data_IF_618014825186
#
_entry.id   IF_618014825186
#
_cell.length_a   1.000
_cell.length_b   1.000
_cell.length_c   1.000
_cell.angle_alpha   90.00
_cell.angle_beta   90.00
_cell.angle_gamma   90.00
#
_symmetry.space_group_name_H-M   'P 1'
#
loop_
_entity.id
_entity.type
_entity.pdbx_description
1 polymer ?
#
# COMPACT_ATOMS: atom_id res chain seq x y z
N UNK A 1 2.31 12.13 6.89
CA UNK A 1 1.33 11.12 5.88
C UNK A 1 0.66 11.65 5.18
N UNK A 2 -0.44 12.36 5.64
CA UNK A 2 -1.79 12.88 4.60
C UNK A 2 -1.63 14.42 4.41
N UNK A 3 -0.23 15.09 4.39
CA UNK A 3 0.26 16.51 4.26
C UNK A 3 1.43 16.11 3.05
N UNK A 4 1.96 14.71 2.98
CA UNK A 4 2.44 14.30 1.91
C UNK A 4 2.02 13.84 0.94
N UNK A 5 0.83 12.93 0.85
CA UNK A 5 0.28 12.49 -0.25
C UNK A 5 -0.73 13.64 -0.72
N UNK A 6 -1.21 14.74 -0.13
CA UNK A 6 -1.84 16.38 -0.67
C UNK A 6 -1.23 17.21 -0.98
N UNK A 7 0.22 16.89 -0.91
CA UNK A 7 1.38 17.52 -1.91
C UNK A 7 2.00 17.10 -3.13
N UNK A 8 1.83 15.38 -3.07
CA UNK A 8 2.22 14.74 -4.09
C UNK A 8 1.38 14.69 -5.22
N UNK A 9 -0.37 14.35 -4.81
CA UNK A 9 -1.33 13.83 -5.52
C UNK A 9 -2.82 14.91 -5.44
N UNK A 10 -3.62 15.19 -6.14
CA UNK A 10 -4.86 15.91 -6.03
C UNK A 10 -5.77 14.20 -5.57
N UNK A 11 -6.69 14.75 -4.18
CA UNK A 11 -7.06 14.35 -3.98
C UNK A 11 -8.33 14.85 -3.07
N UNK A 12 -9.50 13.84 -3.02
CA UNK A 12 -10.43 14.17 -2.00
C UNK A 12 -10.99 12.98 -1.27
N UNK A 13 -10.76 14.20 0.27
CA UNK A 13 -11.55 13.18 0.95
C UNK A 13 -12.85 12.31 0.93
N UNK A 14 -13.22 11.41 1.20
CA UNK A 14 -14.90 10.80 1.21
C UNK A 14 -15.13 9.98 1.87
N UNK A 15 -16.61 9.92 2.06
CA UNK A 15 -17.37 9.12 3.49
C UNK A 15 -17.15 7.60 3.13
N UNK A 16 -16.95 6.96 3.99
CA UNK A 16 -16.86 5.15 4.04
C UNK A 16 -18.24 4.56 3.76
N UNK A 17 -19.41 5.28 3.61
CA UNK A 17 -20.30 5.06 3.01
C UNK A 17 -20.44 4.51 1.38
N UNK A 18 -19.75 5.04 0.77
CA UNK A 18 -19.61 4.98 -0.54
C UNK A 18 -18.35 4.01 -1.00
N UNK A 19 -17.63 3.32 -0.13
CA UNK A 19 -16.75 2.28 0.35
C UNK A 19 -16.97 0.75 0.62
N UNK A 20 -16.63 0.10 -0.30
CA UNK A 20 -16.65 -1.42 -0.47
C UNK A 20 -16.59 -1.82 1.06
N UNK A 21 -18.06 -2.68 2.03
CA UNK A 21 -18.39 -2.45 3.22
C UNK A 21 -17.11 -3.82 3.33
N UNK A 22 -17.28 -4.82 2.69
CA UNK A 22 -16.07 -6.18 2.53
C UNK A 22 -14.83 -5.46 2.61
N UNK A 23 -14.19 -4.42 2.40
CA UNK A 23 -13.18 -3.90 2.38
C UNK A 23 -12.58 -3.20 3.26
N UNK A 24 -13.53 -2.52 4.14
CA UNK A 24 -13.64 -2.24 5.34
C UNK A 24 -13.74 -3.23 6.52
N UNK A 25 -14.63 -3.85 6.26
CA UNK A 25 -14.53 -4.70 7.67
C UNK A 25 -13.07 -5.69 7.76
N UNK A 26 -12.62 -5.70 6.55
CA UNK A 26 -11.25 -6.57 6.55
C UNK A 26 -10.26 -5.40 7.39
N UNK A 27 -10.48 -4.26 7.38
CA UNK A 27 -9.52 -3.36 7.78
C UNK A 27 -9.60 -3.48 9.01
N UNK A 28 -11.02 -3.50 9.61
CA UNK A 28 -11.05 -3.25 11.22
C UNK A 28 -10.75 -4.53 11.70
N UNK A 29 -10.92 -5.49 11.22
CA UNK A 29 -10.43 -6.75 12.03
C UNK A 29 -9.22 -6.94 11.46
N UNK A 30 -8.14 -6.58 11.09
CA UNK A 30 -7.15 -6.61 10.86
C UNK A 30 -6.65 -6.14 12.50
N UNK A 31 -6.97 -4.63 12.39
CA UNK A 31 -6.78 -4.00 13.27
C UNK A 31 -7.45 -4.20 14.60
N UNK A 32 -7.83 -4.58 14.88
CA UNK A 32 -8.67 -5.27 15.94
C UNK A 32 -7.91 -6.59 16.32
N UNK A 33 -7.64 -7.67 15.47
CA UNK A 33 -6.51 -8.59 15.92
C UNK A 33 -5.22 -8.72 15.86
N UNK A 34 -4.75 -7.49 15.02
CA UNK A 34 -2.89 -7.43 15.34
C UNK A 34 -2.57 -6.23 16.19
N UNK A 35 -3.66 -5.26 16.54
CA UNK A 35 -3.19 -4.08 17.32
C UNK A 35 -4.02 -4.14 18.83
N UNK A 36 -5.04 -4.84 18.97
CA UNK A 36 -6.12 -4.58 19.95
C UNK A 36 -6.86 -3.77 20.55
N UNK A 37 -6.65 -2.54 19.09
CA UNK A 37 -7.81 -1.54 19.00
C UNK A 37 -9.22 -1.64 18.93
N UNK A 38 -10.38 -1.13 19.64
CA UNK A 38 -11.46 -1.59 19.38
C UNK A 38 -12.27 -0.91 18.00
N UNK A 39 -13.16 -1.21 17.53
CA UNK A 39 -13.50 -0.81 16.22
C UNK A 39 -14.07 0.90 16.59
N UNK A 40 -14.55 1.39 17.97
CA UNK A 40 -15.40 2.05 18.37
C UNK A 40 -14.15 3.07 18.83
N UNK A 41 -12.86 2.64 18.99
CA UNK A 41 -11.81 3.49 19.00
C UNK A 41 -11.15 3.77 17.72
N UNK A 42 -11.63 3.53 16.80
CA UNK A 42 -10.46 3.59 15.79
C UNK A 42 -10.89 4.99 14.91
N UNK A 43 -9.80 5.52 14.41
CA UNK A 43 -10.38 6.46 13.29
C UNK A 43 -9.52 7.03 12.16
N UNK A 44 -10.51 6.36 11.24
CA UNK A 44 -10.29 6.77 9.69
C UNK A 44 -10.20 7.85 8.97
N UNK A 45 -9.67 8.23 8.08
CA UNK A 45 -9.59 8.98 6.94
C UNK A 45 -9.61 8.45 5.12
N UNK A 46 -10.22 8.52 4.49
CA UNK A 46 -10.64 7.86 3.02
C UNK A 46 -9.83 8.97 2.51
N UNK A 47 -9.12 8.82 1.38
CA UNK A 47 -9.08 9.78 -0.01
C UNK A 47 -8.95 8.83 -0.99
N UNK A 48 -10.18 9.06 -2.05
CA UNK A 48 -9.51 9.24 -3.46
C UNK A 48 -8.79 9.57 -3.99
N UNK A 49 -7.93 9.24 -5.14
CA UNK A 49 -7.21 10.20 -5.89
C UNK A 49 -8.11 10.16 -7.35
N UNK A 50 -7.76 11.99 -7.46
CA UNK A 50 -8.12 11.94 -9.00
C UNK A 50 -7.11 11.50 -9.89
N UNK A 51 -7.82 11.04 -11.14
CA UNK A 51 -6.94 10.66 -11.91
C UNK A 51 -6.19 11.78 -13.08
N UNK A 52 -4.84 12.39 -12.97
CA UNK A 52 -4.30 13.36 -13.71
C UNK A 52 -2.61 12.67 -14.41
N UNK A 53 -1.92 13.59 -14.17
CA UNK A 53 -1.06 13.00 -14.83
C UNK A 53 -0.14 13.34 -13.45
N UNK A 54 -0.36 13.55 -12.54
CA UNK A 54 0.12 13.22 -11.29
C UNK A 54 0.29 11.74 -10.68
N UNK A 55 -0.73 11.24 -10.86
CA UNK A 55 -1.60 9.74 -10.34
C UNK A 55 -1.70 9.11 -11.51
N UNK A 56 -1.33 9.02 -12.84
CA UNK A 56 -1.54 8.06 -13.91
C UNK A 56 -0.94 7.18 -13.30
N UNK A 57 0.33 6.76 -13.21
CA UNK A 57 1.41 4.91 -12.83
C UNK A 57 0.63 4.84 -11.74
N UNK A 58 -0.38 5.18 -10.79
CA UNK A 58 -1.12 4.03 -9.90
C UNK A 58 -2.33 3.81 -10.66
N UNK A 59 -3.12 4.31 -11.84
CA UNK A 59 -3.96 3.79 -12.10
C UNK A 59 -3.39 2.40 -13.18
N UNK A 60 -2.47 3.01 -13.77
CA UNK A 60 -1.98 1.57 -15.01
C UNK A 60 -2.21 -0.09 -13.80
N UNK A 61 -1.64 0.44 -12.31
CA UNK A 61 -1.57 -1.35 -11.65
C UNK A 61 -3.24 -1.52 -11.25
N UNK A 62 -3.90 -1.01 -11.45
CA UNK A 62 -5.44 -1.17 -11.22
C UNK A 62 -5.92 -1.82 -12.14
N UNK A 63 -5.83 -2.14 -13.43
CA UNK A 63 -6.57 -3.14 -14.54
C UNK A 63 -6.46 -4.69 -13.85
N UNK A 64 -5.20 -5.00 -12.77
CA UNK A 64 -5.32 -6.48 -12.00
C UNK A 64 -6.36 -6.54 -11.21
N UNK A 65 -6.62 -5.85 -11.06
CA UNK A 65 -7.74 -5.26 -9.30
C UNK A 65 -9.11 -4.97 -9.63
N UNK A 66 -9.53 -5.06 -10.61
CA UNK A 66 -11.13 -4.58 -10.81
C UNK A 66 -11.45 -3.27 -10.08
N UNK A 67 -10.20 -2.79 -9.74
CA UNK A 67 -10.98 -1.38 -9.43
C UNK A 67 -11.47 -0.34 -10.12
N UNK A 68 -12.00 1.00 -9.87
CA UNK A 68 -12.51 1.73 -10.53
C UNK A 68 -11.20 2.85 -10.27
N UNK A 69 -11.24 3.05 -8.88
CA UNK A 69 -10.59 4.35 -8.66
C UNK A 69 -9.55 4.08 -7.55
N UNK A 70 -8.43 4.84 -7.32
CA UNK A 70 -7.23 4.39 -6.76
C UNK A 70 -7.74 5.25 -5.21
N UNK A 71 -7.92 4.73 -4.14
CA UNK A 71 -8.02 4.84 -2.71
C UNK A 71 -6.78 5.07 -1.54
N UNK A 72 -6.78 5.45 -0.84
CA UNK A 72 -5.83 5.84 0.14
C UNK A 72 -6.76 5.54 1.85
N UNK A 73 -6.46 5.14 2.83
CA UNK A 73 -7.12 4.62 3.92
C UNK A 73 -6.22 5.00 5.13
N UNK A 74 -6.42 5.77 6.18
CA UNK A 74 -5.54 6.02 6.97
C UNK A 74 -6.29 5.42 8.41
N UNK A 75 -5.57 4.85 9.34
CA UNK A 75 -6.14 4.73 10.76
C UNK A 75 -4.99 5.54 11.49
N UNK A 76 -5.33 6.31 12.32
CA UNK A 76 -4.73 7.20 13.42
C UNK A 76 -4.14 5.95 14.42
N UNK A 77 -4.68 5.81 15.21
CA UNK A 77 -4.34 4.84 16.60
C UNK A 77 -3.58 3.65 15.73
N UNK A 78 -3.62 2.96 15.13
CA UNK A 78 -2.95 1.52 14.53
C UNK A 78 -1.35 2.44 14.10
N UNK A 79 -1.80 3.37 13.33
CA UNK A 79 -0.66 3.75 12.23
C UNK A 79 -0.70 3.22 10.91
N UNK A 80 -1.51 2.52 10.63
CA UNK A 80 -1.98 1.45 9.09
C UNK A 80 -2.19 2.45 8.56
N UNK A 81 -1.57 2.39 6.81
CA UNK A 81 -2.01 3.04 6.02
C UNK A 81 -2.13 1.96 4.75
N UNK A 82 -3.20 2.03 4.18
CA UNK A 82 -3.18 0.96 3.06
C UNK A 82 -3.88 2.12 1.80
N UNK A 83 -3.27 1.54 0.92
CA UNK A 83 -4.03 1.85 -0.76
C UNK A 83 -4.11 0.72 -1.96
N UNK A 84 -5.54 1.31 -2.49
CA UNK A 84 -6.01 0.23 -2.92
C UNK A 84 -4.99 0.05 -4.95
N UNK A 85 -3.87 0.89 -5.06
CA UNK A 85 -2.58 0.52 -5.87
C UNK A 85 -1.74 0.12 -5.02
N UNK A 86 -0.97 -1.03 -5.62
CA UNK A 86 0.20 -1.78 -4.81
C UNK A 86 1.89 -0.42 -5.58
N UNK A 87 1.82 0.16 -6.25
CA UNK A 87 2.80 0.99 -6.58
C UNK A 87 2.49 2.13 -5.58
N UNK A 88 1.48 2.37 -5.39
CA UNK A 88 0.72 3.85 -4.09
C UNK A 88 1.15 3.44 -2.54
N UNK A 89 0.67 2.01 -2.36
CA UNK A 89 0.96 1.46 -1.27
C UNK A 89 2.46 1.35 -0.88
N UNK A 90 3.41 0.92 -1.49
CA UNK A 90 5.04 0.80 -1.41
C UNK A 90 5.47 1.80 -0.96
N UNK A 91 5.49 3.15 -2.08
CA UNK A 91 6.00 4.56 -2.04
C UNK A 91 5.60 5.21 -0.42
N UNK A 92 3.69 4.56 -0.11
CA UNK A 92 4.16 5.35 1.29
C UNK A 92 4.48 4.70 2.55
N UNK A 93 4.52 3.43 2.28
CA UNK A 93 5.51 2.52 3.20
C UNK A 93 6.77 2.81 3.29
N UNK A 94 7.50 3.02 2.10
CA UNK A 94 8.67 3.42 1.75
C UNK A 94 8.74 5.16 2.70
N UNK A 95 8.08 5.77 2.05
CA UNK A 95 7.83 7.66 3.22
C UNK A 95 7.89 7.19 4.55
N UNK A 96 6.64 6.21 5.21
CA UNK A 96 6.69 5.81 6.47
C UNK A 96 8.14 5.44 6.82
N UNK A 97 8.53 4.33 6.79
CA UNK A 97 10.05 3.90 7.22
C UNK A 97 9.82 2.94 7.75
N UNK A 98 11.05 2.20 8.29
CA UNK A 98 10.38 1.10 9.32
C UNK A 98 11.33 1.69 10.89
N UNK A 99 11.19 1.31 11.61
CA UNK A 99 12.21 1.58 12.88
C UNK A 99 13.31 1.38 12.89
N UNK A 100 14.23 1.80 13.69
CA UNK A 100 15.71 1.11 13.31
C UNK A 100 15.64 -0.44 14.11
N UNK A 101 14.79 -0.79 15.09
CA UNK A 101 15.11 -2.06 15.24
C UNK A 101 14.57 -3.06 14.42
N UNK A 102 13.81 -2.79 13.29
CA UNK A 102 12.62 -4.01 12.40
C UNK A 102 14.64 -3.82 11.50
N UNK A 103 15.05 -2.42 10.97
CA UNK A 103 15.92 -2.66 10.06
C UNK A 103 17.02 -3.40 10.45
N UNK A 104 17.52 -2.97 11.91
CA UNK A 104 18.71 -3.89 12.23
C UNK A 104 18.79 -5.42 12.47
N UNK A 105 17.79 -5.46 12.68
CA UNK A 105 16.85 -7.28 13.33
C UNK A 105 16.33 -7.89 11.81
N UNK A 106 16.56 -6.99 10.95
CA UNK A 106 15.11 -7.57 9.63
C UNK A 106 14.10 -8.27 10.24
N UNK A 107 13.89 -7.50 10.70
CA UNK A 107 12.10 -7.47 11.03
C UNK A 107 11.21 -8.20 10.05
N UNK A 108 10.19 -8.48 10.47
CA UNK A 108 8.95 -8.68 9.75
C UNK A 108 8.28 -7.73 8.87
N UNK A 109 8.46 -6.39 9.63
CA UNK A 109 7.60 -5.19 8.54
C UNK A 109 8.94 -4.62 7.64
N UNK A 110 10.29 -5.45 8.24
CA UNK A 110 11.53 -4.26 6.90
C UNK A 110 11.45 -5.70 5.91
N UNK A 111 11.39 -6.59 6.21
CA UNK A 111 11.16 -7.66 5.00
C UNK A 111 10.00 -7.74 3.94
N UNK A 112 8.75 -7.41 4.89
CA UNK A 112 7.52 -7.59 4.18
C UNK A 112 7.83 -5.99 2.67
N UNK A 113 8.30 -4.89 3.62
CA UNK A 113 8.82 -3.67 2.89
C UNK A 113 9.80 -4.05 1.27
N UNK A 114 10.73 -5.01 2.04
CA UNK A 114 11.67 -5.34 0.55
C UNK A 114 10.87 -6.05 -0.44
N UNK A 115 9.97 -6.92 0.00
CA UNK A 115 9.54 -8.41 -0.59
C UNK A 115 8.38 -7.37 -1.36
N UNK A 116 7.68 -6.40 -0.69
CA UNK A 116 6.74 -5.88 -1.87
C UNK A 116 7.70 -4.46 -3.00
N UNK A 117 8.40 -4.06 -2.59
CA UNK A 117 9.38 -3.46 -3.36
C UNK A 117 10.12 -3.97 -4.38
N UNK A 118 10.09 -5.20 -4.56
CA UNK A 118 10.63 -6.58 -5.26
C UNK A 118 9.66 -6.86 -6.63
N UNK A 119 8.32 -7.05 -5.57
CA UNK A 119 7.58 -7.42 -6.82
C UNK A 119 7.39 -5.45 -7.63
N UNK A 120 7.17 -5.00 -6.81
CA UNK A 120 6.76 -3.44 -7.98
C UNK A 120 8.20 -3.68 -9.11
N UNK A 121 9.22 -3.91 -8.61
CA UNK A 121 10.17 -3.25 -9.73
C UNK A 121 10.20 -4.57 -10.61
N UNK A 122 9.83 -5.99 -10.44
CA UNK A 122 9.23 -6.64 -11.28
C UNK A 122 8.57 -6.26 -11.81
N UNK A 123 6.91 -5.59 -11.51
CA UNK A 123 5.94 -5.33 -12.33
C UNK A 123 6.65 -4.20 -13.35
N UNK A 124 7.92 -3.59 -13.50
CA UNK A 124 8.17 -2.44 -14.11
C UNK A 124 9.08 -3.10 -15.16
N UNK A 125 9.66 -4.08 -14.74
CA UNK A 125 10.76 -4.50 -15.70
C UNK A 125 10.60 -5.98 -16.04
N UNK A 126 9.79 -6.45 -16.34
CA UNK A 126 9.33 -7.95 -16.10
C UNK A 126 10.33 -9.01 -17.23
N UNK A 127 11.14 -8.11 -18.29
CA UNK A 127 12.16 -8.82 -18.90
C UNK A 127 13.20 -9.29 -18.15
N UNK A 128 13.51 -8.71 -17.44
CA UNK A 128 14.78 -8.65 -16.45
C UNK A 128 14.73 -10.05 -15.44
N UNK A 129 13.47 -10.00 -14.94
CA UNK A 129 13.37 -11.32 -14.59
C UNK A 129 13.57 -12.73 -14.84
N UNK A 130 13.27 -12.81 -16.19
CA UNK A 130 13.59 -14.23 -17.08
C UNK A 130 14.59 -14.46 -17.09
N UNK A 131 15.52 -13.40 -17.35
CA UNK A 131 17.14 -13.47 -17.54
C UNK A 131 17.92 -13.90 -16.09
N UNK A 132 17.31 -13.69 -14.89
CA UNK A 132 18.03 -13.86 -14.08
C UNK A 132 17.62 -15.34 -13.52
N UNK A 133 16.14 -16.29 -13.94
CA UNK A 133 15.65 -16.99 -13.67
C UNK A 133 16.57 -18.35 -14.57
N UNK A 134 16.64 -18.16 -15.69
CA UNK A 134 17.42 -18.50 -16.51
C UNK A 134 18.88 -18.82 -16.40
N UNK A 135 19.61 -17.82 -14.97
CA UNK A 135 20.75 -18.41 -14.88
C UNK A 135 20.98 -19.35 -12.95
N UNK A 136 19.56 -19.16 -12.56
CA UNK A 136 19.62 -19.58 -11.20
C UNK A 136 18.95 -21.41 -11.14
N UNK A 137 18.49 -21.53 -12.16
CA UNK A 137 17.97 -23.17 -12.36
C UNK A 137 18.98 -23.85 -12.90
N UNK A 138 19.86 -23.81 -13.33
CA UNK A 138 20.83 -24.94 -14.44
C UNK A 138 21.78 -24.99 -13.60
N UNK A 139 22.10 -24.90 -12.61
CA UNK A 139 23.43 -25.27 -11.30
C UNK A 139 22.67 -25.48 -10.23
N UNK A 140 21.33 -25.89 -10.41
CA UNK A 140 20.94 -26.55 -9.15
C UNK A 140 20.64 -28.52 -9.18
#
# INVERSE_FOLDING_TARGET
MIKYLKNKLDVVEVSFENFTKAYYECIVFNISQCKNIKEEDMQFKLFTILENDKSKAYYDDIETRNAKDVHVIFERKSGIITSSSGLLSVELDLFKGVSEEEYYNEGIVFRQLIADLEIEYERKNPYIFEEVLKVNFKDL
#
